data_IF_960011933272
#
_entry.id   IF_960011933272
#
_cell.length_a   1.000
_cell.length_b   1.000
_cell.length_c   1.000
_cell.angle_alpha   90.00
_cell.angle_beta   90.00
_cell.angle_gamma   90.00
#
_symmetry.space_group_name_H-M   'P 1'
#
loop_
_entity.id
_entity.type
_entity.pdbx_description
1 polymer ?
#
# COMPACT_ATOMS: atom_id res chain seq x y z
N UNK A 1 20.35 0.20 -13.53
CA UNK A 1 20.79 -1.05 -12.98
C UNK A 1 19.64 -0.57 -12.28
N UNK A 2 18.60 -1.48 -12.38
CA UNK A 2 17.21 -1.81 -12.25
C UNK A 2 16.22 -1.63 -10.86
N UNK A 3 16.04 -0.43 -10.51
CA UNK A 3 15.50 0.01 -9.30
C UNK A 3 13.94 -0.16 -8.99
N UNK A 4 13.45 -0.86 -8.17
CA UNK A 4 12.51 -1.66 -8.11
C UNK A 4 11.77 -0.62 -6.75
N UNK A 5 11.56 0.42 -6.88
CA UNK A 5 10.60 1.18 -6.06
C UNK A 5 9.35 0.44 -6.76
N UNK A 6 8.63 -0.12 -6.13
CA UNK A 6 7.18 -0.82 -6.11
C UNK A 6 6.88 -1.73 -7.49
N UNK A 7 7.81 -1.68 -8.17
CA UNK A 7 7.98 -2.35 -9.50
C UNK A 7 7.97 -4.13 -9.54
N UNK A 8 8.34 -4.22 -8.79
CA UNK A 8 7.91 -5.86 -8.12
C UNK A 8 6.99 -6.48 -7.80
N UNK A 9 5.80 -5.42 -7.00
CA UNK A 9 4.72 -5.68 -6.47
C UNK A 9 3.49 -5.78 -7.54
N UNK A 10 4.46 -4.74 -8.53
CA UNK A 10 2.96 -4.48 -9.93
C UNK A 10 3.21 -5.33 -11.37
N UNK A 11 4.65 -5.55 -11.35
CA UNK A 11 4.82 -5.45 -12.63
C UNK A 11 4.63 -7.14 -13.18
N UNK A 12 3.42 -7.98 -12.25
CA UNK A 12 2.84 -8.85 -12.85
C UNK A 12 1.42 -8.34 -12.82
N UNK A 13 0.74 -7.73 -13.69
CA UNK A 13 -0.43 -6.99 -14.63
C UNK A 13 -0.73 -8.63 -15.69
N UNK A 14 0.51 -9.26 -15.45
CA UNK A 14 -0.18 -10.84 -16.31
C UNK A 14 -0.86 -11.36 -15.32
N UNK A 15 -1.98 -11.62 -15.31
CA UNK A 15 -3.90 -12.09 -14.81
C UNK A 15 -2.45 -12.94 -13.24
N UNK A 16 -3.14 -12.11 -12.14
CA UNK A 16 -2.50 -12.77 -11.37
C UNK A 16 -3.49 -14.09 -10.93
N UNK A 17 -2.29 -15.00 -10.56
CA UNK A 17 -3.07 -16.43 -10.35
C UNK A 17 -4.37 -16.00 -9.48
N UNK A 18 -5.26 -17.14 -9.29
CA UNK A 18 -6.51 -16.83 -8.52
C UNK A 18 -5.71 -17.09 -6.62
N UNK A 19 -4.87 -17.89 -6.34
CA UNK A 19 -4.49 -17.58 -5.15
C UNK A 19 -3.73 -16.31 -5.14
N UNK A 20 -2.94 -15.56 -5.94
CA UNK A 20 -2.88 -14.36 -5.44
C UNK A 20 -3.86 -12.80 -5.46
N UNK A 21 -4.99 -12.98 -5.94
CA UNK A 21 -6.33 -12.66 -6.03
C UNK A 21 -7.15 -12.80 -4.70
N UNK A 22 -6.82 -14.21 -4.35
CA UNK A 22 -7.60 -14.97 -3.25
C UNK A 22 -6.91 -13.82 -1.76
N UNK A 23 -5.56 -13.94 -2.05
CA UNK A 23 -4.48 -13.56 -1.13
C UNK A 23 -4.92 -11.68 -0.70
N UNK A 24 -4.87 -11.36 -2.22
CA UNK A 24 -5.64 -9.73 -1.69
C UNK A 24 -6.88 -9.89 -1.39
N UNK A 25 -7.85 -10.81 -1.45
CA UNK A 25 -9.22 -10.48 -0.84
C UNK A 25 -9.26 -10.75 0.56
N UNK A 26 -8.45 -11.43 1.12
CA UNK A 26 -8.51 -11.89 2.56
C UNK A 26 -7.65 -10.65 3.23
N UNK A 27 -6.68 -10.35 2.63
CA UNK A 27 -5.76 -9.02 3.64
C UNK A 27 -6.91 -7.66 3.50
N UNK A 28 -7.70 -7.94 2.23
CA UNK A 28 -8.66 -6.77 2.51
C UNK A 28 -10.18 -7.00 3.33
N UNK A 29 -10.13 -8.40 3.20
CA UNK A 29 -11.33 -8.34 3.92
C UNK A 29 -11.30 -8.34 5.53
N UNK A 30 -10.04 -8.96 6.07
CA UNK A 30 -9.16 -7.98 7.49
C UNK A 30 -9.70 -6.68 7.78
N UNK A 31 -9.33 -5.72 6.74
CA UNK A 31 -8.98 -4.73 7.20
C UNK A 31 -10.68 -3.99 7.33
N UNK A 32 -11.64 -4.85 6.29
CA UNK A 32 -13.05 -4.43 6.17
C UNK A 32 -13.50 -5.00 7.84
N UNK A 33 -13.17 -5.93 7.86
CA UNK A 33 -13.96 -6.62 9.61
C UNK A 33 -13.47 -5.03 10.71
N UNK A 34 -12.49 -4.67 10.27
CA UNK A 34 -12.08 -3.85 11.47
C UNK A 34 -12.88 -2.50 11.35
N UNK A 35 -12.77 -2.13 9.87
CA UNK A 35 -13.94 -0.76 9.54
C UNK A 35 -15.37 -1.10 9.85
N UNK A 36 -15.87 -2.28 9.60
CA UNK A 36 -17.07 -2.63 10.45
C UNK A 36 -17.23 -2.13 11.73
N UNK A 37 -15.85 -2.37 12.45
CA UNK A 37 -15.92 -2.85 13.92
C UNK A 37 -15.70 -1.40 14.31
N UNK A 38 -15.28 -0.84 14.01
CA UNK A 38 -15.21 0.90 14.43
C UNK A 38 -16.25 2.04 13.71
N UNK A 39 -17.21 1.73 12.28
CA UNK A 39 -18.00 2.52 12.17
C UNK A 39 -18.73 2.35 11.48
N UNK A 40 -19.22 0.86 12.42
CA UNK A 40 -20.67 0.59 11.30
C UNK A 40 -20.73 -0.46 9.89
N UNK A 41 -21.60 -1.06 9.74
CA UNK A 41 -21.44 -2.03 8.22
C UNK A 41 -22.03 -0.85 6.97
N UNK A 42 -22.48 -0.19 7.06
CA UNK A 42 -22.84 0.83 5.81
C UNK A 42 -22.03 1.76 5.56
N UNK A 43 -21.61 2.01 4.42
CA UNK A 43 -20.79 2.27 3.57
C UNK A 43 -20.84 4.01 3.30
N UNK A 44 -22.06 4.63 3.00
CA UNK A 44 -22.66 5.25 3.16
C UNK A 44 -22.00 6.37 4.47
N UNK A 45 -22.26 5.55 5.92
CA UNK A 45 -22.01 6.35 6.79
C UNK A 45 -20.28 5.87 7.64
N UNK A 46 -19.74 5.03 6.57
CA UNK A 46 -18.80 4.61 7.35
C UNK A 46 -17.07 4.97 5.99
N UNK A 47 -16.67 6.04 6.06
CA UNK A 47 -15.75 6.19 4.87
C UNK A 47 -14.72 5.00 4.46
N UNK A 48 -14.14 4.68 5.84
CA UNK A 48 -12.78 3.51 5.83
C UNK A 48 -13.41 2.66 5.06
N UNK A 49 -15.00 1.83 5.30
CA UNK A 49 -15.31 0.69 4.31
C UNK A 49 -15.53 0.84 3.37
N UNK A 50 -16.21 2.50 2.62
CA UNK A 50 -16.33 2.48 1.62
C UNK A 50 -15.30 2.67 0.64
N UNK A 51 -14.06 3.02 1.24
CA UNK A 51 -12.56 2.84 0.31
C UNK A 51 -11.91 1.69 0.10
N UNK A 52 -12.23 0.78 1.31
CA UNK A 52 -11.61 -0.34 1.02
C UNK A 52 -13.10 -1.36 0.41
N UNK A 53 -14.14 -1.11 -0.29
CA UNK A 53 -14.86 -1.59 -1.30
C UNK A 53 -14.33 -1.18 -2.32
N UNK A 54 -14.10 0.00 -2.75
CA UNK A 54 -13.93 0.67 -3.93
C UNK A 54 -12.03 -0.22 -3.72
N UNK A 55 -11.33 -0.42 -3.15
CA UNK A 55 -10.22 -1.29 -3.35
C UNK A 55 -10.17 -2.92 -3.30
N UNK A 56 -11.45 -3.11 -2.93
CA UNK A 56 -11.76 -4.62 -3.38
C UNK A 56 -11.95 -4.79 -5.01
N UNK A 57 -12.96 -3.62 -5.64
CA UNK A 57 -13.32 -3.63 -6.82
C UNK A 57 -11.97 -3.16 -7.59
N UNK A 58 -11.15 -2.40 -7.59
CA UNK A 58 -10.01 -2.26 -7.94
C UNK A 58 -9.62 -3.52 -8.39
N UNK A 59 -9.31 -4.79 -7.24
CA UNK A 59 -8.27 -5.95 -7.41
C UNK A 59 -9.50 -6.64 -8.03
N UNK A 60 -10.21 -6.90 -8.55
CA UNK A 60 -11.19 -7.85 -9.26
C UNK A 60 -11.95 -8.53 -8.18
N UNK A 61 -12.19 -7.75 -7.10
CA UNK A 61 -13.27 -8.69 -6.57
C UNK A 61 -14.55 -8.67 -6.61
N UNK A 62 -15.18 -9.89 -6.99
CA UNK A 62 -16.88 -9.33 -6.98
C UNK A 62 -17.72 -9.31 -6.07
N UNK A 63 -18.84 -8.10 -6.06
CA UNK A 63 -19.65 -7.34 -5.83
C UNK A 63 -20.10 -8.63 -4.25
N UNK A 64 -20.52 -9.67 -4.41
CA UNK A 64 -21.32 -10.71 -4.01
C UNK A 64 -20.10 -11.16 -2.89
N UNK A 65 -18.82 -11.48 -2.75
CA UNK A 65 -18.18 -11.82 -2.09
C UNK A 65 -17.59 -10.49 -1.46
N UNK A 66 -17.81 -8.65 -1.30
CA UNK A 66 -17.89 -7.98 -0.52
C UNK A 66 -18.96 -8.09 0.12
N UNK A 67 -19.90 -8.32 -0.45
CA UNK A 67 -21.19 -8.17 0.45
C UNK A 67 -21.71 -9.71 1.45
N UNK A 68 -21.29 -11.00 1.29
CA UNK A 68 -20.45 -11.81 2.22
C UNK A 68 -19.69 -10.87 3.12
N UNK A 69 -18.88 -10.72 3.06
CA UNK A 69 -17.58 -10.32 3.92
C UNK A 69 -18.17 -9.27 5.02
N UNK A 70 -18.86 -8.05 4.44
CA UNK A 70 -19.78 -7.31 5.23
C UNK A 70 -20.67 -7.70 6.42
N UNK A 71 -21.75 -8.66 5.39
CA UNK A 71 -22.38 -9.80 6.16
C UNK A 71 -21.85 -10.78 7.68
N UNK A 72 -20.79 -11.17 6.90
CA UNK A 72 -20.18 -11.80 7.70
C UNK A 72 -19.65 -11.36 9.20
N UNK A 73 -18.98 -10.20 8.72
CA UNK A 73 -18.29 -9.17 10.04
C UNK A 73 -19.76 -8.91 10.90
N UNK A 74 -20.58 -8.20 10.39
CA UNK A 74 -21.36 -7.43 11.10
C UNK A 74 -22.19 -8.70 11.71
N UNK A 75 -22.97 -10.03 11.14
CA UNK A 75 -23.06 -11.01 11.88
C UNK A 75 -22.67 -11.75 13.22
N UNK A 76 -20.91 -11.64 12.69
CA UNK A 76 -20.26 -12.43 13.73
C UNK A 76 -19.21 -11.49 14.44
N UNK A 77 -19.97 -11.13 15.43
CA UNK A 77 -18.74 -10.63 16.60
C UNK A 77 -17.59 -10.61 17.44
N UNK A 78 -17.88 -12.47 17.35
CA UNK A 78 -16.34 -13.30 17.70
C UNK A 78 -15.25 -12.95 16.80
N UNK A 79 -15.38 -12.71 15.86
CA UNK A 79 -14.00 -12.69 15.08
C UNK A 79 -13.69 -11.12 14.75
N UNK A 80 -12.59 -10.94 15.96
CA UNK A 80 -11.80 -9.53 16.37
C UNK A 80 -10.62 -9.66 15.53
N UNK A 81 -10.21 -8.44 14.73
CA UNK A 81 -9.37 -8.46 14.19
C UNK A 81 -9.18 -6.49 14.43
N UNK A 82 -7.52 -6.85 14.80
CA UNK A 82 -6.99 -5.60 15.82
C UNK A 82 -5.84 -4.77 14.43
N UNK A 83 -5.70 -3.79 14.07
CA UNK A 83 -5.20 -2.90 13.28
C UNK A 83 -3.75 -2.68 14.15
N UNK A 84 -2.54 -2.96 13.62
CA UNK A 84 -1.39 -3.08 14.31
C UNK A 84 0.06 -2.37 13.38
N UNK A 85 0.36 -1.37 13.85
CA UNK A 85 1.42 -0.62 13.09
C UNK A 85 3.14 -1.45 14.17
N UNK A 86 3.89 -2.10 13.00
CA UNK A 86 5.01 -2.52 13.46
C UNK A 86 6.33 -1.29 12.54
N UNK A 87 7.12 -0.72 13.52
CA UNK A 87 8.18 -0.06 12.52
C UNK A 87 9.68 -0.68 13.23
N UNK A 88 10.08 -0.39 12.17
CA UNK A 88 11.85 -1.27 12.58
C UNK A 88 12.35 -0.28 10.89
N UNK A 89 13.88 -0.68 10.96
CA UNK A 89 14.90 -0.43 10.50
C UNK A 89 15.42 -2.68 9.88
N UNK A 90 15.29 -1.63 8.09
CA UNK A 90 16.11 -2.81 7.74
C UNK A 90 17.43 -2.93 7.41
N UNK A 91 18.42 -3.34 6.39
CA UNK A 91 19.77 -3.50 5.70
C UNK A 91 20.09 -1.46 5.83
N UNK A 92 21.23 -1.66 6.10
CA UNK A 92 22.09 0.02 5.92
C UNK A 92 20.88 0.95 6.60
N UNK A 93 19.99 0.40 7.58
CA UNK A 93 19.17 1.87 8.17
C UNK A 93 18.21 1.88 7.43
N UNK A 94 17.65 1.29 6.29
CA UNK A 94 16.08 1.62 5.77
C UNK A 94 15.12 1.62 6.68
N UNK A 95 14.62 2.53 6.80
CA UNK A 95 13.67 2.54 7.51
C UNK A 95 12.45 1.83 7.35
N UNK A 96 11.25 1.11 7.99
CA UNK A 96 10.47 0.29 7.47
C UNK A 96 8.81 0.29 8.58
N UNK A 97 7.57 0.94 8.11
CA UNK A 97 6.52 0.09 8.70
C UNK A 97 6.07 -0.70 8.15
N UNK A 98 4.89 -1.30 8.78
CA UNK A 98 4.35 -2.51 8.76
C UNK A 98 3.48 -2.47 8.99
N UNK A 99 2.02 -2.22 8.27
CA UNK A 99 1.29 -2.08 8.57
C UNK A 99 0.32 -3.53 8.69
N UNK A 100 -0.67 -3.85 9.81
CA UNK A 100 -1.25 -5.38 9.97
C UNK A 100 -2.63 -5.15 10.30
N UNK A 101 -3.19 -6.40 10.20
CA UNK A 101 -4.48 -6.74 10.37
C UNK A 101 -4.75 -7.91 11.10
N UNK A 102 -4.82 -8.21 12.36
CA UNK A 102 -4.57 -9.56 13.04
C UNK A 102 -5.45 -9.61 13.72
N UNK A 103 -5.70 -11.12 13.68
CA UNK A 103 -6.36 -11.92 15.31
C UNK A 103 -5.42 -12.33 16.56
N UNK A 104 -4.38 -12.25 16.27
CA UNK A 104 -3.34 -12.70 17.31
C UNK A 104 -2.03 -12.10 16.73
N UNK A 105 -2.22 -11.10 17.46
CA UNK A 105 -0.47 -9.91 18.08
C UNK A 105 0.55 -11.23 18.12
N UNK A 106 0.55 -12.13 19.18
CA UNK A 106 1.61 -12.66 19.54
C UNK A 106 2.08 -13.33 18.08
N UNK A 107 1.41 -13.91 17.12
CA UNK A 107 1.66 -14.23 15.93
C UNK A 107 2.61 -14.00 14.93
N UNK A 108 1.71 -12.62 14.89
CA UNK A 108 2.29 -11.49 13.71
C UNK A 108 3.36 -10.77 14.27
N UNK A 109 3.74 -10.65 15.49
CA UNK A 109 4.85 -9.65 16.35
C UNK A 109 5.76 -10.83 15.94
N UNK A 110 5.45 -11.98 16.53
CA UNK A 110 6.42 -12.79 15.95
C UNK A 110 7.64 -13.45 14.60
N UNK A 111 6.32 -12.87 13.49
CA UNK A 111 6.73 -13.62 12.47
C UNK A 111 7.70 -12.20 11.64
N UNK A 112 6.69 -11.09 12.41
CA UNK A 112 7.59 -9.38 12.09
C UNK A 112 8.89 -9.32 12.31
N UNK A 113 9.01 -9.94 13.93
CA UNK A 113 10.49 -9.94 14.70
C UNK A 113 11.48 -10.49 13.43
N UNK A 114 10.68 -11.79 13.43
CA UNK A 114 11.71 -12.80 13.11
C UNK A 114 12.24 -12.42 11.38
N UNK A 115 11.15 -11.91 10.32
CA UNK A 115 11.90 -11.62 9.31
C UNK A 115 12.70 -10.14 9.07
N UNK A 116 12.37 -8.94 10.35
CA UNK A 116 13.32 -8.47 10.53
C UNK A 116 15.15 -8.82 11.23
N UNK A 117 15.10 -9.39 11.90
CA UNK A 117 16.03 -10.23 12.64
C UNK A 117 17.14 -11.09 11.45
N UNK A 118 16.15 -12.19 10.49
CA UNK A 118 16.55 -12.70 9.31
C UNK A 118 17.03 -11.88 8.45
N UNK A 119 16.96 -10.86 7.80
CA UNK A 119 17.26 -10.43 7.26
C UNK A 119 18.05 -9.11 7.17
N UNK A 120 19.11 -8.92 8.54
CA UNK A 120 19.75 -7.67 8.20
C UNK A 120 19.37 -6.79 8.79
N UNK A 121 18.11 -6.54 9.81
CA UNK A 121 17.20 -5.49 10.19
C UNK A 121 17.00 -5.68 11.59
N UNK A 122 16.15 -4.68 12.19
CA UNK A 122 15.59 -4.91 13.74
C UNK A 122 13.99 -4.15 13.57
N UNK A 123 13.37 -4.76 14.15
CA UNK A 123 11.88 -4.23 14.39
C UNK A 123 12.28 -3.34 15.72
N UNK A 124 11.62 -2.08 15.69
CA UNK A 124 11.84 -0.72 17.25
C UNK A 124 10.79 -0.38 17.36
N UNK A 125 10.23 0.26 18.31
CA UNK A 125 9.82 0.55 18.67
C UNK A 125 8.64 1.57 18.14
N UNK A 126 7.78 1.39 18.78
CA UNK A 126 6.01 2.50 17.87
C UNK A 126 6.97 3.88 17.73
N UNK A 127 6.71 4.76 16.86
CA UNK A 127 7.20 6.03 16.36
C UNK A 127 8.69 6.26 16.47
N UNK A 128 9.49 5.09 15.90
CA UNK A 128 10.96 5.41 16.01
C UNK A 128 11.47 5.28 14.71
N UNK A 129 9.66 5.42 13.47
CA UNK A 129 10.80 5.85 11.59
C UNK A 129 9.22 6.60 11.34
N UNK A 130 8.35 6.70 12.41
CA UNK A 130 7.11 6.86 11.39
C UNK A 130 6.96 8.66 11.36
N UNK A 131 7.97 9.49 12.31
CA UNK A 131 8.23 10.94 11.66
C UNK A 131 8.88 10.73 10.72
N UNK A 132 9.54 9.72 9.87
CA UNK A 132 10.24 10.16 8.80
C UNK A 132 9.03 10.15 7.35
N UNK A 133 7.80 9.58 7.96
CA UNK A 133 6.40 9.15 6.99
C UNK A 133 5.46 10.03 6.79
N UNK A 134 4.96 10.79 5.75
CA UNK A 134 4.22 11.75 5.86
C UNK A 134 2.89 10.60 4.95
N UNK A 135 1.74 10.63 5.24
CA UNK A 135 0.01 10.34 4.43
C UNK A 135 0.17 11.43 3.18
N UNK A 136 -0.16 10.71 2.31
CA UNK A 136 -0.59 11.27 1.02
C UNK A 136 -1.19 10.24 0.50
N UNK A 137 -2.05 10.96 -0.75
CA UNK A 137 -2.72 10.13 -1.61
C UNK A 137 -1.45 10.23 -2.92
N UNK A 138 -1.30 9.26 -3.09
CA UNK A 138 -0.36 8.23 -4.43
C UNK A 138 -1.02 8.15 -5.41
N UNK A 139 -0.87 8.98 -6.70
CA UNK A 139 -1.93 8.14 -7.99
C UNK A 139 -0.72 8.03 -9.16
N UNK A 140 -0.77 7.30 -9.07
CA UNK A 140 0.04 6.19 -10.33
C UNK A 140 -0.14 6.40 -11.67
N UNK A 141 0.74 6.35 -12.54
CA UNK A 141 -0.06 6.52 -13.68
C UNK A 141 1.78 5.77 -14.79
N UNK A 142 1.01 4.92 -15.50
CA UNK A 142 2.20 4.05 -16.24
C UNK A 142 2.10 4.33 -17.65
N UNK A 143 3.23 5.17 -18.52
CA UNK A 143 3.07 5.58 -19.51
C UNK A 143 3.74 4.28 -20.70
N UNK A 144 2.91 2.80 -20.94
CA UNK A 144 3.76 2.41 -21.70
C UNK A 144 3.97 2.01 -23.17
N UNK A 145 3.43 3.12 -23.72
CA UNK A 145 3.74 3.44 -25.08
C UNK A 145 4.47 4.51 -25.46
N UNK A 146 5.02 5.30 -24.01
CA UNK A 146 5.96 6.51 -24.30
C UNK A 146 4.78 7.65 -25.50
N UNK A 147 4.01 8.04 -25.18
CA UNK A 147 2.68 8.48 -25.31
C UNK A 147 2.68 9.81 -24.40
N UNK A 148 2.99 10.17 -22.98
CA UNK A 148 3.02 11.24 -22.06
C UNK A 148 4.09 11.94 -22.00
N UNK A 149 3.54 13.21 -22.55
CA UNK A 149 4.66 14.65 -22.53
C UNK A 149 4.71 14.91 -20.92
N UNK A 150 5.76 14.84 -20.59
CA UNK A 150 6.11 14.81 -19.14
C UNK A 150 6.07 16.45 -18.53
N UNK A 151 6.32 17.38 -19.42
CA UNK A 151 6.33 18.68 -19.47
C UNK A 151 4.43 19.08 -18.91
N UNK A 152 3.61 18.16 -19.66
CA UNK A 152 2.20 18.41 -19.45
C UNK A 152 1.61 17.72 -18.66
N UNK A 153 1.99 16.21 -18.15
CA UNK A 153 1.55 15.98 -16.84
C UNK A 153 1.73 16.82 -15.91
N UNK A 154 2.46 16.96 -15.51
CA UNK A 154 3.27 17.81 -14.46
C UNK A 154 2.32 19.33 -14.79
N UNK A 155 1.91 20.28 -15.33
CA UNK A 155 1.39 21.09 -15.55
C UNK A 155 -0.24 20.87 -14.96
N UNK A 156 -0.39 19.61 -15.66
CA UNK A 156 -2.04 19.15 -15.46
C UNK A 156 -2.22 18.90 -13.98
N UNK A 157 -1.12 18.01 -13.72
CA UNK A 157 -1.59 17.25 -12.26
C UNK A 157 -1.39 18.09 -11.26
N UNK A 158 -0.57 19.51 -11.44
CA UNK A 158 -0.34 20.07 -10.60
C UNK A 158 -1.80 21.12 -10.61
N UNK A 159 -1.87 21.54 -11.44
CA UNK A 159 -3.73 22.42 -11.77
C UNK A 159 -4.94 21.52 -11.35
N UNK A 160 -4.68 19.96 -10.93
CA UNK A 160 -6.00 19.75 -10.91
C UNK A 160 -5.66 19.26 -9.01
N UNK A 161 -4.90 20.09 -8.94
CA UNK A 161 -4.67 20.01 -6.96
C UNK A 161 -3.43 18.93 -6.61
N UNK A 162 -2.51 18.56 -7.40
CA UNK A 162 -1.24 18.01 -6.81
C UNK A 162 -0.60 18.76 -5.99
N UNK A 163 0.08 18.06 -5.04
CA UNK A 163 1.33 18.76 -4.01
C UNK A 163 2.68 18.70 -4.82
N UNK A 164 2.95 17.32 -5.85
CA UNK A 164 4.17 17.05 -6.33
C UNK A 164 3.93 15.94 -6.94
N UNK A 165 4.67 15.98 -8.06
CA UNK A 165 5.13 14.96 -9.14
C UNK A 165 6.56 14.44 -9.24
N UNK A 166 6.18 13.42 -9.22
CA UNK A 166 7.98 12.54 -9.77
C UNK A 166 7.74 11.28 -11.04
N UNK A 167 8.21 11.56 -11.86
CA UNK A 167 8.65 10.83 -12.90
C UNK A 167 10.37 10.37 -13.18
N UNK A 168 9.84 8.73 -13.32
CA UNK A 168 10.61 7.69 -13.23
C UNK A 168 10.59 6.86 -14.28
N UNK A 169 11.33 6.64 -15.15
CA UNK A 169 11.50 5.39 -16.12
C UNK A 169 9.81 5.29 -16.87
N UNK A 170 8.93 5.99 -17.25
CA UNK A 170 7.81 6.19 -17.92
C UNK A 170 7.00 5.91 -16.75
N UNK A 171 7.03 5.58 -15.70
CA UNK A 171 5.98 6.05 -14.27
C UNK A 171 5.70 7.51 -13.26
N UNK A 172 5.07 8.04 -13.72
CA UNK A 172 4.48 9.04 -13.02
C UNK A 172 3.56 8.96 -11.56
N UNK A 173 4.54 9.38 -10.46
CA UNK A 173 4.02 9.58 -9.35
C UNK A 173 3.76 10.94 -9.01
N UNK A 174 2.14 11.25 -8.91
CA UNK A 174 1.11 12.34 -8.46
C UNK A 174 1.03 12.37 -7.08
N UNK A 175 1.38 13.05 -6.12
CA UNK A 175 1.46 13.14 -4.95
C UNK A 175 0.51 14.07 -4.21
N UNK A 176 -0.46 14.13 -3.62
CA UNK A 176 -1.74 14.49 -2.80
C UNK A 176 -1.54 14.85 -2.06
N UNK A 177 -2.56 15.90 -1.05
CA UNK A 177 -3.16 15.99 0.53
C UNK A 177 -4.04 14.49 0.51
N UNK A 178 -4.02 13.83 1.86
CA UNK A 178 -4.96 12.61 1.58
C UNK A 178 -6.49 12.65 1.66
N UNK A 179 -7.16 14.12 1.58
CA UNK A 179 -8.33 14.76 1.20
C UNK A 179 -8.64 15.34 0.27
N UNK A 180 -7.54 15.06 -0.76
CA UNK A 180 -7.80 15.56 -2.02
C UNK A 180 -7.58 14.63 -2.94
N UNK A 181 -7.28 13.04 -2.76
CA UNK A 181 -6.69 12.21 -3.62
C UNK A 181 -8.27 11.62 -4.99
N UNK A 182 -9.32 11.81 -3.79
CA UNK A 182 -10.33 11.38 -4.98
C UNK A 182 -10.72 12.55 -5.61
N UNK A 183 -10.39 13.42 -5.45
CA UNK A 183 -10.48 14.45 -6.50
C UNK A 183 -9.77 14.88 -7.84
N UNK A 184 -8.38 14.94 -7.43
CA UNK A 184 -7.39 14.89 -7.73
C UNK A 184 -7.15 13.84 -9.23
N UNK A 185 -7.56 12.14 -8.07
CA UNK A 185 -7.91 11.30 -9.16
C UNK A 185 -9.19 11.50 -10.38
N UNK A 186 -10.04 11.76 -9.96
CA UNK A 186 -11.31 12.05 -11.04
C UNK A 186 -10.65 12.90 -11.91
N UNK A 187 -9.82 14.32 -11.53
CA UNK A 187 -9.78 15.30 -12.71
C UNK A 187 -8.70 15.07 -13.62
N UNK A 188 -7.64 14.21 -12.81
CA UNK A 188 -6.40 13.53 -13.71
C UNK A 188 -7.49 12.30 -15.00
N UNK A 189 -8.48 11.57 -14.32
CA UNK A 189 -8.93 10.73 -15.24
C UNK A 189 -9.79 11.70 -16.75
N UNK A 190 -10.54 12.67 -16.17
CA UNK A 190 -11.13 13.67 -17.03
C UNK A 190 -9.94 14.29 -17.91
N UNK A 191 -9.00 14.35 -17.90
CA UNK A 191 -7.66 14.86 -18.68
C UNK A 191 -7.75 14.04 -19.68
N UNK A 192 -7.92 12.79 -19.59
CA UNK A 192 -7.62 10.93 -20.89
C UNK A 192 -6.50 10.30 -19.93
N UNK A 193 -5.48 10.40 -18.73
CA UNK A 193 -4.72 10.08 -17.88
C UNK A 193 -5.60 8.63 -17.47
N UNK A 194 -4.79 7.31 -17.93
CA UNK A 194 -4.86 5.75 -17.54
C UNK A 194 -4.22 5.48 -16.39
N UNK A 195 -4.98 5.58 -15.18
CA UNK A 195 -4.81 5.55 -13.52
C UNK A 195 -4.01 4.13 -13.64
N UNK A 196 -3.04 3.78 -13.04
CA UNK A 196 -2.60 2.16 -12.66
C UNK A 196 -3.20 1.83 -11.41
N UNK A 197 -2.99 3.07 -10.25
CA UNK A 197 -4.00 2.74 -8.91
C UNK A 197 -3.40 4.07 -8.01
N UNK A 198 -4.60 4.06 -7.52
CA UNK A 198 -4.98 5.58 -6.19
C UNK A 198 -5.10 5.13 -5.16
N UNK A 199 -3.77 5.32 -4.46
CA UNK A 199 -3.65 4.81 -3.14
C UNK A 199 -3.97 5.60 -1.69
N UNK A 200 -4.45 5.69 -0.34
CA UNK A 200 -3.39 6.30 0.54
C UNK A 200 -2.30 5.33 1.27
N UNK A 201 -1.03 6.64 0.92
CA UNK A 201 0.22 5.57 1.32
C UNK A 201 0.70 6.79 2.54
N UNK A 202 2.03 6.16 3.02
CA UNK A 202 2.96 6.95 3.71
C UNK A 202 4.16 6.87 2.49
N UNK A 203 4.81 8.28 2.25
CA UNK A 203 5.48 8.69 1.70
C UNK A 203 6.97 9.24 2.68
N UNK A 204 7.97 8.53 2.21
CA UNK A 204 8.88 9.55 3.10
C UNK A 204 9.64 10.79 2.88
N UNK A 205 9.99 11.42 3.25
CA UNK A 205 10.91 12.39 3.33
C UNK A 205 12.15 12.48 3.54
N UNK A 206 13.07 11.29 3.22
CA UNK A 206 14.22 11.00 3.19
C UNK A 206 14.26 9.55 2.56
N UNK A 207 15.41 9.19 1.29
CA UNK A 207 15.49 8.15 0.76
C UNK A 207 16.83 7.71 1.16
N UNK A 208 16.86 6.32 1.19
CA UNK A 208 18.16 5.43 1.40
C UNK A 208 18.79 4.25 0.56
N UNK A 209 19.56 4.81 -0.47
CA UNK A 209 19.94 3.44 -1.46
C UNK A 209 20.58 2.58 -1.03
N UNK A 210 20.59 1.14 -1.10
CA UNK A 210 21.64 0.24 -0.74
C UNK A 210 22.49 0.06 -2.25
N UNK A 211 23.82 0.00 -1.57
CA UNK A 211 24.89 -0.27 -2.71
C UNK A 211 25.36 -1.83 -2.56
N UNK A 212 24.99 -2.51 -1.78
CA UNK A 212 25.77 -3.66 -1.58
C UNK A 212 24.64 -4.91 -1.88
N UNK A 213 25.29 -6.15 -3.00
CA UNK A 213 24.35 -6.79 -3.28
C UNK A 213 23.55 -7.65 -2.48
N UNK A 214 24.05 -7.77 -1.33
CA UNK A 214 23.64 -8.57 0.05
C UNK A 214 22.48 -7.46 0.31
N UNK A 215 22.86 -6.69 0.71
CA UNK A 215 21.80 -5.49 1.42
C UNK A 215 20.55 -5.91 0.63
N UNK A 216 20.91 -5.48 -0.59
CA UNK A 216 19.63 -5.48 -1.47
C UNK A 216 19.13 -6.85 -1.61
N UNK A 217 19.58 -7.79 -1.76
CA UNK A 217 18.70 -9.46 -1.90
C UNK A 217 18.43 -9.91 -0.51
N UNK A 218 18.58 -9.02 0.67
CA UNK A 218 17.81 -9.40 1.51
C UNK A 218 16.84 -8.44 2.28
N UNK A 219 16.60 -7.01 1.35
CA UNK A 219 15.91 -6.10 1.52
C UNK A 219 14.60 -6.79 0.21
N UNK A 220 15.16 -7.13 -0.26
CA UNK A 220 14.00 -8.12 -1.54
C UNK A 220 13.26 -9.08 -0.81
N UNK A 221 13.99 -9.87 -0.22
CA UNK A 221 13.72 -11.45 0.45
C UNK A 221 12.83 -10.42 2.04
N UNK A 222 13.17 -9.35 2.38
CA UNK A 222 11.91 -9.45 3.74
C UNK A 222 10.91 -8.68 3.42
N UNK A 223 10.81 -8.16 2.14
CA UNK A 223 9.71 -7.57 1.70
C UNK A 223 9.02 -8.60 1.11
N UNK A 224 9.89 -9.57 0.58
CA UNK A 224 8.81 -10.47 0.19
C UNK A 224 8.03 -11.49 1.07
N UNK A 225 8.64 -11.34 2.46
CA UNK A 225 8.23 -12.07 3.37
C UNK A 225 7.33 -11.41 4.32
N UNK A 226 6.99 -10.04 4.05
CA UNK A 226 5.80 -9.25 4.73
C UNK A 226 4.99 -9.32 3.83
N UNK A 227 4.70 -9.51 2.43
CA UNK A 227 4.04 -9.30 1.28
C UNK A 227 3.34 -10.99 1.67
N UNK A 228 4.03 -11.98 2.15
CA UNK A 228 3.75 -13.26 2.04
C UNK A 228 3.01 -13.51 3.30
N UNK A 229 2.78 -12.66 4.14
CA UNK A 229 2.21 -12.70 5.16
C UNK A 229 0.20 -12.10 5.42
N UNK A 230 -0.68 -13.11 5.22
CA UNK A 230 -1.95 -12.92 5.46
C UNK A 230 -2.31 -11.37 6.39
N UNK A 231 -1.09 -11.39 7.29
CA UNK A 231 -2.07 -9.99 8.50
C UNK A 231 -1.53 -9.05 8.06
N UNK A 232 -0.14 -9.25 7.32
CA UNK A 232 0.23 -7.76 6.65
C UNK A 232 -0.39 -6.92 5.49
N UNK A 233 -1.09 -5.75 5.70
CA UNK A 233 -1.51 -5.46 4.54
C UNK A 233 -1.11 -4.21 4.05
N UNK A 234 0.14 -3.68 4.35
CA UNK A 234 0.63 -2.89 4.05
C UNK A 234 2.59 -2.76 4.34
N UNK A 235 3.54 -2.37 3.47
CA UNK A 235 4.77 -1.97 3.88
C UNK A 235 4.87 -0.89 2.93
N UNK A 236 5.49 -0.20 4.06
CA UNK A 236 6.46 1.42 3.31
C UNK A 236 8.16 1.35 3.77
N UNK A 237 8.56 1.83 2.70
CA UNK A 237 10.12 1.76 3.40
C UNK A 237 10.16 3.19 2.17
N UNK A 238 11.96 3.57 3.14
CA UNK A 238 12.48 4.72 2.53
C UNK A 238 13.70 4.22 1.29
N UNK A 239 13.87 3.06 1.27
CA UNK A 239 14.78 2.19 0.29
C UNK A 239 14.36 2.94 -0.75
N UNK A 240 15.22 3.93 -1.62
CA UNK A 240 15.98 4.20 -3.02
C UNK A 240 16.18 2.82 -3.48
N UNK A 241 15.45 2.72 -4.38
CA UNK A 241 15.72 1.27 -5.34
C UNK A 241 15.82 2.10 -6.61
#
# INVERSE_FOLDING_TARGET
MSGHSKWNNIKHKKEKSDAAKAKIFTKIGKEMAVAIKAGGPDPNNNSKLRDLIAKAKANNVPNDNIQRTIKKFTDNSDINYEEITYEGYGPSGVAIIVETSTDNRNRTAGNVRAWFSKYGGNLGQNGCVGYLFEEKGVITIVDEDDEIDEDKIMEDALESGAEDIRGDEGEYKIYTAPSDLDSVRDAVIALGYKIETADLAKVPSTYVELTSEEDIENMEKMLDKFNEDDDVNAVFTNWDN
#
